data_IF_083600110683
#
_entry.id   IF_083600110683
#
_cell.length_a   1.000
_cell.length_b   1.000
_cell.length_c   1.000
_cell.angle_alpha   90.00
_cell.angle_beta   90.00
_cell.angle_gamma   90.00
#
_symmetry.space_group_name_H-M   'P 1'
#
loop_
_entity.id
_entity.type
_entity.pdbx_description
1 polymer ?
#
# COMPACT_ATOMS: atom_id res chain seq x y z
N UNK A 1 -18.19 -0.44 22.90
CA UNK A 1 -17.88 -1.19 21.84
C UNK A 1 -16.40 -2.44 22.73
N UNK A 2 -16.55 -3.31 21.85
CA UNK A 2 -15.13 -4.31 22.97
C UNK A 2 -13.34 -3.41 22.47
N UNK A 3 -12.56 -2.92 23.75
CA UNK A 3 -11.67 -2.58 23.42
C UNK A 3 -10.64 -3.28 22.61
N UNK A 4 -10.14 -4.62 22.50
CA UNK A 4 -9.56 -4.87 21.92
C UNK A 4 -9.37 -5.09 20.24
N UNK A 5 -11.02 -5.28 20.05
CA UNK A 5 -11.44 -5.06 18.51
C UNK A 5 -10.77 -3.64 18.00
N UNK A 6 -11.50 -2.85 18.45
CA UNK A 6 -10.82 -1.52 18.26
C UNK A 6 -9.46 -1.18 18.31
N UNK A 7 -8.78 -1.49 18.95
CA UNK A 7 -7.45 -1.25 19.46
C UNK A 7 -6.63 -1.81 17.90
N UNK A 8 -7.15 -3.67 17.58
CA UNK A 8 -7.31 -4.23 16.51
C UNK A 8 -6.69 -3.34 15.20
N UNK A 9 -8.24 -2.36 15.01
CA UNK A 9 -8.51 -2.39 13.65
C UNK A 9 -7.90 -0.86 13.83
N UNK A 10 -7.29 -0.10 14.81
CA UNK A 10 -6.34 1.23 14.97
C UNK A 10 -4.79 0.56 14.75
N UNK A 11 -4.73 -0.89 15.10
CA UNK A 11 -2.90 -1.24 14.32
C UNK A 11 -2.75 -1.44 12.88
N UNK A 12 -4.37 -1.99 12.45
CA UNK A 12 -4.30 -2.38 10.88
C UNK A 12 -4.33 -1.17 10.19
N UNK A 13 -4.98 -0.44 10.97
CA UNK A 13 -5.29 1.43 10.38
C UNK A 13 -3.34 1.94 10.13
N UNK A 14 -3.01 1.89 11.06
CA UNK A 14 -1.48 2.44 11.22
C UNK A 14 -0.70 1.78 10.55
N UNK A 15 -0.96 0.67 10.10
CA UNK A 15 0.03 -0.60 8.97
C UNK A 15 0.02 -0.21 7.68
N UNK A 16 -1.45 -0.48 7.60
CA UNK A 16 -1.50 0.47 6.50
C UNK A 16 -1.10 1.77 5.49
N UNK A 17 -1.48 2.57 6.86
CA UNK A 17 -0.91 3.79 6.41
C UNK A 17 0.73 4.53 6.37
N UNK A 18 1.48 3.56 7.20
CA UNK A 18 2.53 3.25 6.99
C UNK A 18 3.20 2.12 5.70
N UNK A 19 2.46 1.44 5.29
CA UNK A 19 3.12 0.64 4.10
C UNK A 19 3.39 -0.70 5.09
N UNK A 20 3.27 -1.18 5.75
CA UNK A 20 3.26 -2.50 6.59
C UNK A 20 2.85 -3.07 6.47
N UNK A 21 2.45 -3.90 5.12
CA UNK A 21 1.44 -5.10 4.66
C UNK A 21 1.60 -6.27 5.58
N UNK A 22 2.67 -6.71 6.54
CA UNK A 22 3.06 -7.61 7.27
C UNK A 22 2.13 -7.19 8.57
N UNK A 23 3.10 -6.21 9.08
CA UNK A 23 1.84 -5.56 10.39
C UNK A 23 -0.04 -5.49 10.03
N UNK A 24 -0.03 -5.06 8.71
CA UNK A 24 -1.21 -4.80 8.60
C UNK A 24 -2.09 -6.75 8.72
N UNK A 25 -1.67 -7.18 7.94
CA UNK A 25 -2.01 -8.56 7.96
C UNK A 25 -2.38 -9.48 9.39
N UNK A 26 -1.02 -9.10 10.01
CA UNK A 26 -0.69 -9.59 11.37
C UNK A 26 -2.22 -8.78 12.23
N UNK A 27 -2.14 -7.69 12.16
CA UNK A 27 -3.81 -6.93 12.77
C UNK A 27 -5.18 -7.49 12.56
N UNK A 28 -4.89 -8.14 11.36
CA UNK A 28 -6.32 -8.22 10.90
C UNK A 28 -6.59 -10.02 11.38
N UNK A 29 -5.62 -10.94 11.68
CA UNK A 29 -5.63 -12.10 12.24
C UNK A 29 -5.75 -11.83 13.93
N UNK A 30 -5.39 -10.64 14.53
CA UNK A 30 -6.03 -10.48 15.52
C UNK A 30 -7.44 -9.75 16.08
N UNK A 31 -7.81 -8.81 15.03
CA UNK A 31 -8.95 -8.61 14.80
C UNK A 31 -10.08 -9.94 14.23
N UNK A 32 -9.70 -10.64 13.73
CA UNK A 32 -10.74 -11.88 13.60
C UNK A 32 -10.49 -12.93 15.41
N UNK A 33 -9.20 -13.46 15.55
CA UNK A 33 -9.46 -14.08 16.93
C UNK A 33 -10.24 -13.27 18.22
N UNK A 34 -10.36 -11.69 17.88
CA UNK A 34 -11.08 -11.04 19.64
C UNK A 34 -12.24 -10.95 18.26
N UNK A 35 -13.00 -10.85 17.58
CA UNK A 35 -14.05 -10.90 17.39
C UNK A 35 -14.80 -12.21 17.21
N UNK A 36 -13.86 -13.51 17.50
CA UNK A 36 -14.67 -14.95 17.19
C UNK A 36 -14.95 -14.89 18.67
N UNK A 37 -13.77 -14.51 19.64
CA UNK A 37 -13.75 -14.84 21.32
C UNK A 37 -14.79 -14.31 21.65
N UNK A 38 -15.30 -13.01 21.67
CA UNK A 38 -16.10 -12.31 22.07
C UNK A 38 -17.58 -11.96 21.27
N UNK A 39 -17.76 -12.72 20.45
CA UNK A 39 -18.82 -12.27 19.68
C UNK A 39 -19.06 -10.93 19.11
N UNK A 40 -20.33 -10.48 18.22
CA UNK A 40 -20.51 -9.23 17.57
C UNK A 40 -21.92 -8.88 17.47
N UNK A 41 -22.50 -8.21 18.45
CA UNK A 41 -23.31 -8.04 18.87
C UNK A 41 -24.20 -7.28 17.46
N UNK A 42 -25.70 -7.00 17.17
CA UNK A 42 -25.80 -6.30 16.24
C UNK A 42 -25.83 -4.60 16.19
N UNK A 43 -25.85 -4.37 17.61
CA UNK A 43 -25.57 -2.93 17.91
C UNK A 43 -23.95 -2.77 17.91
N UNK A 44 -23.03 -4.05 17.76
CA UNK A 44 -21.44 -3.92 18.05
C UNK A 44 -21.42 -3.42 15.96
N UNK A 45 -22.10 -4.58 14.98
CA UNK A 45 -21.67 -4.80 13.55
C UNK A 45 -22.02 -3.63 12.85
N UNK A 46 -22.71 -2.84 12.96
CA UNK A 46 -23.16 -1.57 12.59
C UNK A 46 -22.35 -0.47 12.47
N UNK A 47 -21.42 0.25 13.48
CA UNK A 47 -20.12 0.71 13.76
C UNK A 47 -18.50 -0.12 13.53
N UNK A 48 -18.84 -1.19 13.33
CA UNK A 48 -17.45 -2.36 12.93
C UNK A 48 -17.69 -2.23 11.70
N UNK A 49 -19.25 -2.38 10.65
CA UNK A 49 -18.92 -1.88 9.20
C UNK A 49 -18.86 -1.24 8.72
N UNK A 50 -19.00 0.04 8.82
CA UNK A 50 -18.47 1.31 8.98
C UNK A 50 -16.90 1.47 8.44
N UNK A 51 -16.23 0.86 10.05
CA UNK A 51 -14.70 1.24 9.84
C UNK A 51 -14.04 0.42 9.03
N UNK A 52 -14.43 -0.77 8.36
CA UNK A 52 -13.48 -2.12 8.28
C UNK A 52 -14.30 -1.69 6.48
N UNK A 53 -14.93 -1.26 6.51
CA UNK A 53 -14.78 -0.33 4.81
C UNK A 53 -13.79 0.86 4.89
N UNK A 54 -13.88 1.60 5.70
CA UNK A 54 -12.85 2.51 5.96
C UNK A 54 -11.52 1.63 5.45
N UNK A 55 -10.79 0.82 6.12
CA UNK A 55 -9.79 -0.09 6.06
C UNK A 55 -10.00 -0.92 4.74
N UNK A 56 -10.61 -0.86 4.17
CA UNK A 56 -10.94 -1.56 2.61
C UNK A 56 -10.67 -0.40 1.75
N UNK A 57 -11.16 0.67 1.65
CA UNK A 57 -10.67 2.31 0.88
C UNK A 57 -9.23 2.41 1.29
N UNK A 58 -8.89 2.43 2.48
CA UNK A 58 -7.35 2.55 2.52
C UNK A 58 -6.09 1.28 1.91
N UNK A 59 -6.40 0.26 2.45
CA UNK A 59 -5.25 -0.86 1.48
C UNK A 59 -5.88 -0.56 -0.18
N UNK A 60 -7.71 -0.37 -0.57
CA UNK A 60 -7.06 -0.32 -2.06
C UNK A 60 -6.57 0.78 -2.53
N UNK A 61 -6.61 1.98 -1.78
CA UNK A 61 -5.88 3.10 -1.99
C UNK A 61 -4.25 3.02 -2.62
N UNK A 62 -4.10 1.71 -1.11
CA UNK A 62 -2.15 1.25 -0.98
C UNK A 62 -2.42 0.67 -1.99
N UNK A 63 -3.05 0.03 -2.67
CA UNK A 63 -2.86 -1.05 -3.63
C UNK A 63 -2.53 -0.47 -5.08
N UNK A 64 -3.31 0.74 -5.39
CA UNK A 64 -3.23 1.59 -6.54
C UNK A 64 -2.19 2.09 -6.48
N UNK A 65 -2.05 2.90 -5.27
CA UNK A 65 -0.36 3.38 -5.26
C UNK A 65 0.87 2.46 -5.70
N UNK A 66 0.64 1.55 -4.92
CA UNK A 66 1.88 0.38 -4.96
C UNK A 66 2.16 0.18 -6.75
N UNK A 67 1.15 0.43 -7.42
CA UNK A 67 0.77 -0.21 -8.47
C UNK A 67 1.92 0.55 -9.10
N UNK A 68 0.95 1.74 -9.28
CA UNK A 68 1.98 3.21 -9.96
C UNK A 68 2.87 3.00 -10.13
N UNK A 69 3.79 3.10 -8.31
CA UNK A 69 4.72 3.27 -8.22
C UNK A 69 5.96 2.14 -9.06
N UNK A 70 4.93 1.09 -9.14
CA UNK A 70 5.56 -0.51 -9.87
C UNK A 70 5.76 0.05 -11.80
N UNK A 71 4.90 0.08 -11.84
CA UNK A 71 5.16 0.85 -13.57
C UNK A 71 6.16 2.16 -13.78
N UNK A 72 5.49 2.86 -12.88
CA UNK A 72 6.75 3.97 -12.85
C UNK A 72 8.38 3.22 -12.94
N UNK A 73 8.97 2.78 -12.30
CA UNK A 73 10.22 1.97 -12.06
C UNK A 73 10.09 1.06 -13.06
N UNK A 74 9.32 0.23 -14.13
CA UNK A 74 9.15 -0.41 -15.35
C UNK A 74 9.54 0.55 -16.27
N UNK A 75 9.01 1.81 -16.15
CA UNK A 75 8.92 2.72 -17.32
C UNK A 75 10.70 3.12 -16.93
N UNK A 76 11.38 3.72 -16.01
CA UNK A 76 12.52 4.03 -15.79
C UNK A 76 13.51 3.15 -16.16
N UNK A 77 13.26 1.60 -16.15
CA UNK A 77 14.29 0.57 -16.25
C UNK A 77 14.07 0.55 -17.82
N UNK A 78 12.65 0.19 -18.77
CA UNK A 78 13.05 0.45 -19.96
C UNK A 78 13.84 1.83 -20.42
N UNK A 79 13.26 3.27 -20.15
CA UNK A 79 13.75 3.63 -20.77
C UNK A 79 15.48 4.12 -20.79
N UNK A 80 15.85 3.84 -19.22
CA UNK A 80 17.25 3.29 -19.26
C UNK A 80 18.17 2.21 -20.06
N UNK A 81 17.11 1.25 -20.70
CA UNK A 81 17.62 0.21 -21.96
C UNK A 81 17.61 0.68 -23.27
N UNK A 82 16.66 1.94 -23.69
CA UNK A 82 16.35 2.04 -24.93
C UNK A 82 17.44 3.11 -25.25
N UNK A 83 17.98 3.99 -23.98
CA UNK A 83 19.40 5.24 -24.05
C UNK A 83 20.46 4.44 -24.12
N UNK A 84 20.28 3.04 -23.91
CA UNK A 84 21.80 2.24 -24.27
C UNK A 84 21.95 2.26 -25.86
N UNK A 85 22.06 3.28 -26.20
CA UNK A 85 22.35 3.84 -27.85
C UNK A 85 24.04 3.51 -28.13
N UNK A 86 24.77 2.49 -28.75
CA UNK A 86 26.01 3.02 -28.65
C UNK A 86 26.12 3.97 -29.78
N UNK A 87 27.46 4.84 -29.77
CA UNK A 87 27.77 5.60 -30.33
C UNK A 87 28.19 5.24 -31.80
N UNK A 88 28.55 5.66 -32.91
CA UNK A 88 28.23 4.88 -34.37
C UNK A 88 30.15 4.39 -34.37
N UNK A 89 30.94 4.50 -33.23
CA UNK A 89 31.91 4.17 -32.87
C UNK A 89 31.71 2.93 -32.05
N UNK A 90 31.13 2.42 -31.43
CA UNK A 90 30.66 1.53 -30.59
C UNK A 90 31.13 1.06 -28.95
N UNK A 91 31.42 2.91 -28.70
CA UNK A 91 31.11 3.12 -27.23
C UNK A 91 29.71 3.62 -26.49
N UNK A 92 29.95 2.70 -25.60
CA UNK A 92 28.63 2.97 -24.81
C UNK A 92 28.66 4.54 -24.26
N UNK A 93 27.84 5.33 -24.67
CA UNK A 93 27.34 6.52 -24.18
C UNK A 93 26.32 6.26 -22.87
N UNK A 94 26.36 7.12 -22.09
CA UNK A 94 25.15 6.85 -21.11
C UNK A 94 24.69 8.44 -21.00
N UNK A 95 23.83 8.85 -21.60
CA UNK A 95 22.94 9.98 -21.27
C UNK A 95 22.34 10.30 -20.14
N UNK A 96 22.52 11.07 -18.96
CA UNK A 96 21.72 11.59 -18.24
C UNK A 96 20.31 11.47 -18.29
N UNK A 97 19.63 10.79 -18.42
CA UNK A 97 17.68 11.33 -18.51
C UNK A 97 17.27 11.90 -17.06
N UNK A 98 17.17 13.02 -16.94
CA UNK A 98 16.42 13.41 -15.63
C UNK A 98 14.80 13.22 -15.67
N UNK A 99 14.28 12.55 -15.32
CA UNK A 99 12.68 11.87 -14.99
C UNK A 99 12.49 13.07 -14.35
N UNK A 100 11.53 14.11 -14.63
CA UNK A 100 10.34 15.23 -13.90
C UNK A 100 9.94 14.26 -12.72
N UNK A 101 10.20 14.83 -11.80
CA UNK A 101 9.83 14.03 -9.97
C UNK A 101 7.74 14.81 -10.17
N UNK A 102 7.25 13.91 -9.99
CA UNK A 102 6.24 14.75 -10.11
C UNK A 102 6.04 15.93 -8.37
N UNK A 103 6.02 17.09 -8.77
CA UNK A 103 5.43 18.16 -7.94
C UNK A 103 4.55 18.34 -7.48
N UNK A 104 4.48 17.88 -6.26
CA UNK A 104 2.97 18.02 -4.91
C UNK A 104 2.86 18.88 -4.91
N UNK A 105 1.51 18.80 -5.48
CA UNK A 105 0.28 20.34 -5.05
C UNK A 105 -0.17 20.20 -3.67
#
# INVERSE_FOLDING_TARGET
MSRPVVKAMDQVRAALLSGDAQGALAGIDVLVAAAARRGIDPALRDGLEARLEELRLLAQASLTGAQQAADQVRGILQAARSLQTYDSLGRRMVTATQADAPQRF
#
